data_IF_174142932071
#
_entry.id   IF_174142932071
#
_cell.length_a   1.000
_cell.length_b   1.000
_cell.length_c   1.000
_cell.angle_alpha   90.00
_cell.angle_beta   90.00
_cell.angle_gamma   90.00
#
_symmetry.space_group_name_H-M   'P 1'
#
loop_
_entity.id
_entity.type
_entity.pdbx_description
1 polymer ?
#
# COMPACT_ATOMS: atom_id res chain seq x y z
N UNK A 1 5.82 5.21 18.50
CA UNK A 1 7.21 4.30 17.60
C UNK A 1 7.24 2.94 18.14
N UNK A 2 5.85 2.80 18.96
CA UNK A 2 6.03 1.50 20.09
C UNK A 2 6.20 0.40 19.21
N UNK A 3 5.34 -0.08 18.65
CA UNK A 3 4.96 -1.10 17.70
C UNK A 3 6.19 -1.69 16.98
N UNK A 4 7.14 -0.76 16.53
CA UNK A 4 8.41 -0.84 15.71
C UNK A 4 9.10 -1.66 16.54
N UNK A 5 9.34 -1.41 17.85
CA UNK A 5 10.16 -1.89 19.27
C UNK A 5 9.84 -2.93 19.81
N UNK A 6 8.55 -3.06 19.61
CA UNK A 6 7.59 -4.44 19.97
C UNK A 6 7.88 -5.30 19.14
N UNK A 7 7.61 -5.06 18.01
CA UNK A 7 8.54 -6.15 16.74
C UNK A 7 9.75 -6.73 16.76
N UNK A 8 10.42 -5.62 17.05
CA UNK A 8 12.05 -6.06 17.09
C UNK A 8 12.41 -6.80 18.34
N UNK A 9 11.25 -6.59 19.22
CA UNK A 9 11.69 -7.46 21.22
C UNK A 9 11.05 -8.66 20.49
N UNK A 10 10.06 -9.31 19.71
CA UNK A 10 9.09 -10.04 20.05
C UNK A 10 9.76 -11.42 19.03
N UNK A 11 10.15 -10.71 17.82
CA UNK A 11 10.62 -11.00 16.59
C UNK A 11 9.84 -11.21 15.93
N UNK A 12 8.27 -10.94 15.90
CA UNK A 12 7.43 -10.99 14.93
C UNK A 12 6.42 -9.61 14.85
N UNK A 13 5.83 -9.58 13.63
CA UNK A 13 5.70 -8.10 12.63
C UNK A 13 3.93 -8.02 14.06
N UNK A 14 3.93 -7.05 14.55
CA UNK A 14 2.84 -6.28 15.55
C UNK A 14 2.31 -5.37 14.45
N UNK A 15 0.85 -5.95 14.19
CA UNK A 15 -0.23 -4.42 13.36
C UNK A 15 0.52 -4.57 11.83
N UNK A 16 1.54 -5.56 11.32
CA UNK A 16 2.36 -5.61 10.02
C UNK A 16 3.32 -4.44 9.96
N UNK A 17 3.89 -4.22 11.01
CA UNK A 17 5.15 -3.56 11.58
C UNK A 17 5.95 -4.96 11.97
N UNK A 18 7.07 -4.69 11.39
CA UNK A 18 7.90 -5.27 11.19
C UNK A 18 9.41 -5.73 12.50
N UNK A 19 9.70 -4.33 12.66
CA UNK A 19 10.72 -3.49 12.98
C UNK A 19 11.37 -1.93 12.52
N UNK A 20 12.00 -1.71 13.13
CA UNK A 20 12.47 -0.36 12.92
C UNK A 20 13.46 -0.29 11.34
N UNK A 21 13.14 0.31 10.48
CA UNK A 21 14.12 0.47 9.29
C UNK A 21 15.22 1.55 9.74
N UNK A 22 16.42 1.09 8.64
CA UNK A 22 17.87 1.69 9.21
C UNK A 22 17.43 3.61 8.70
N UNK A 23 16.52 3.92 8.02
CA UNK A 23 15.93 5.12 7.90
C UNK A 23 15.45 6.01 8.61
N UNK A 24 14.87 4.92 9.54
CA UNK A 24 14.10 5.65 11.09
C UNK A 24 15.28 6.15 11.83
N UNK A 25 16.43 5.74 11.55
CA UNK A 25 17.82 6.21 12.62
C UNK A 25 17.94 8.11 12.04
N UNK A 26 17.48 8.43 10.67
CA UNK A 26 17.59 9.52 10.10
C UNK A 26 16.17 11.00 11.25
N UNK A 27 15.47 10.23 11.85
CA UNK A 27 14.75 10.95 12.64
C UNK A 27 15.08 11.63 13.85
N UNK A 28 15.04 13.19 14.22
CA UNK A 28 13.78 13.61 14.03
C UNK A 28 14.41 14.56 12.21
N UNK A 29 15.80 14.38 11.72
CA UNK A 29 15.73 15.51 10.88
C UNK A 29 15.50 15.21 9.65
N UNK A 30 14.93 13.93 9.07
CA UNK A 30 14.43 13.42 8.28
C UNK A 30 12.96 12.65 8.45
N UNK A 31 12.02 13.24 8.27
CA UNK A 31 10.57 12.44 8.61
C UNK A 31 10.45 11.54 7.59
N UNK A 32 10.33 10.02 7.69
CA UNK A 32 10.28 9.28 6.61
C UNK A 32 8.62 9.65 5.93
N UNK A 33 7.65 10.28 6.77
CA UNK A 33 6.43 10.71 5.93
C UNK A 33 6.15 11.66 5.08
N UNK A 34 7.23 12.75 5.72
CA UNK A 34 7.18 14.14 4.98
C UNK A 34 8.37 14.59 4.49
N UNK A 35 9.29 13.93 4.60
CA UNK A 35 10.74 14.60 3.79
C UNK A 35 10.82 13.64 2.55
N UNK A 36 10.02 12.32 2.30
CA UNK A 36 10.14 12.37 0.51
C UNK A 36 9.33 13.45 -0.40
N UNK A 37 10.15 13.62 -1.04
CA UNK A 37 9.61 14.51 -2.02
C UNK A 37 8.56 13.58 -3.08
N UNK A 38 7.28 14.57 -3.29
CA UNK A 38 6.13 13.50 -3.95
C UNK A 38 6.63 13.33 -5.34
N UNK A 39 6.92 12.01 -5.17
CA UNK A 39 7.23 11.49 -6.85
C UNK A 39 6.62 11.55 -7.56
N UNK A 40 6.23 11.16 -9.00
CA UNK A 40 5.55 11.01 -9.97
C UNK A 40 4.67 9.36 -9.83
N UNK A 41 5.34 8.16 -9.02
CA UNK A 41 4.33 7.70 -8.40
C UNK A 41 3.49 7.74 -7.30
N UNK A 42 3.56 8.37 -6.63
CA UNK A 42 2.71 8.93 -5.65
C UNK A 42 1.70 10.22 -6.12
N UNK A 43 2.51 10.97 -6.73
CA UNK A 43 1.37 12.13 -7.34
C UNK A 43 0.90 11.61 -8.74
N UNK A 44 1.35 11.63 -9.69
CA UNK A 44 0.96 11.47 -10.99
C UNK A 44 -0.16 9.79 -11.31
N UNK A 45 1.11 8.38 -10.74
CA UNK A 45 0.55 7.09 -11.03
C UNK A 45 -0.78 7.01 -10.05
N UNK A 46 -0.46 6.98 -8.53
CA UNK A 46 -1.43 6.89 -7.62
C UNK A 46 -2.85 7.63 -8.09
N UNK A 47 -2.69 8.88 -8.43
CA UNK A 47 -3.92 9.83 -8.36
C UNK A 47 -4.63 9.81 -9.68
N UNK A 48 -3.84 9.18 -10.92
CA UNK A 48 -4.75 8.97 -12.08
C UNK A 48 -5.43 7.41 -11.81
N UNK A 49 -4.57 6.23 -11.38
CA UNK A 49 -5.52 4.79 -11.23
C UNK A 49 -6.52 5.58 -10.37
N UNK A 50 -6.16 5.96 -9.00
CA UNK A 50 -7.57 6.86 -8.55
C UNK A 50 -8.44 7.25 -9.43
N UNK A 51 -8.11 8.13 -10.65
CA UNK A 51 -9.15 8.60 -11.34
C UNK A 51 -10.07 7.54 -12.08
N UNK A 52 -9.50 6.91 -12.79
CA UNK A 52 -9.72 5.74 -13.96
C UNK A 52 -10.17 5.04 -13.08
N UNK A 53 -9.81 4.50 -11.81
CA UNK A 53 -10.95 3.14 -10.90
C UNK A 53 -12.15 4.33 -10.27
N UNK A 54 -12.02 5.28 -9.88
CA UNK A 54 -13.35 6.60 -9.45
C UNK A 54 -14.29 6.08 -11.20
N UNK A 55 -14.22 6.32 -12.10
CA UNK A 55 -14.57 6.32 -13.61
C UNK A 55 -15.43 4.86 -14.09
N UNK A 56 -14.24 3.67 -13.62
CA UNK A 56 -14.95 3.03 -14.05
C UNK A 56 -15.91 2.08 -12.73
N UNK A 57 -16.07 2.84 -11.71
CA UNK A 57 -16.68 2.29 -10.77
C UNK A 57 -17.68 2.84 -10.19
N UNK A 58 -18.07 3.96 -10.74
CA UNK A 58 -19.31 5.33 -10.42
C UNK A 58 -20.29 5.62 -11.92
N UNK A 59 -19.70 5.56 -12.97
CA UNK A 59 -20.08 5.86 -14.36
C UNK A 59 -21.10 4.43 -14.85
N UNK A 60 -22.15 4.08 -13.99
CA UNK A 60 -22.69 2.55 -14.34
C UNK A 60 -23.49 2.96 -15.55
N UNK A 61 -23.45 3.48 -16.58
CA UNK A 61 -23.83 3.75 -17.92
C UNK A 61 -23.25 3.69 -18.72
N UNK A 62 -21.82 3.90 -19.12
CA UNK A 62 -21.09 3.84 -20.28
C UNK A 62 -20.37 2.43 -19.98
N UNK A 63 -19.99 2.59 -21.51
CA UNK A 63 -19.64 1.09 -21.91
C UNK A 63 -18.40 0.90 -21.18
N UNK A 64 -17.51 1.43 -20.70
CA UNK A 64 -16.50 1.36 -19.97
C UNK A 64 -16.47 1.31 -18.33
N UNK A 65 -17.68 1.23 -17.99
CA UNK A 65 -18.16 0.63 -16.71
C UNK A 65 -18.02 -0.41 -16.28
N UNK A 66 -17.71 -0.75 -15.12
CA UNK A 66 -17.81 -2.28 -14.52
C UNK A 66 -19.29 -2.15 -14.21
N UNK A 67 -20.26 -3.27 -14.91
CA UNK A 67 -21.67 -3.41 -14.02
C UNK A 67 -21.19 -3.72 -12.85
N UNK A 68 -22.42 -3.83 -12.30
CA UNK A 68 -22.43 -4.06 -10.53
C UNK A 68 -22.72 -5.47 -10.06
N UNK A 69 -22.41 -6.78 -11.28
CA UNK A 69 -22.11 -7.76 -11.11
C UNK A 69 -20.71 -8.35 -10.97
N UNK A 70 -19.65 -7.46 -11.80
CA UNK A 70 -18.56 -7.81 -11.81
C UNK A 70 -17.29 -6.73 -10.59
N UNK A 71 -18.57 -5.81 -10.03
CA UNK A 71 -17.93 -5.15 -9.21
C UNK A 71 -17.87 -6.35 -7.68
N UNK A 72 -19.07 -6.89 -7.40
CA UNK A 72 -19.14 -7.64 -6.77
C UNK A 72 -18.14 -8.97 -6.63
N UNK A 73 -17.64 -9.26 -7.30
CA UNK A 73 -16.48 -10.49 -8.31
C UNK A 73 -15.31 -9.48 -7.57
N UNK A 74 -15.03 -8.26 -8.33
CA UNK A 74 -14.02 -7.26 -7.75
C UNK A 74 -13.43 -7.05 -6.69
N UNK A 75 -14.53 -7.04 -5.90
CA UNK A 75 -14.61 -6.54 -4.26
C UNK A 75 -14.08 -8.00 -2.85
N UNK A 76 -15.03 -9.28 -4.17
CA UNK A 76 -14.48 -10.58 -3.47
C UNK A 76 -13.08 -10.51 -3.73
N UNK A 77 -12.60 -11.08 -5.09
CA UNK A 77 -10.86 -11.26 -5.56
C UNK A 77 -9.98 -9.69 -4.44
N UNK A 78 -10.27 -8.60 -4.75
CA UNK A 78 -9.37 -7.60 -3.62
C UNK A 78 -9.70 -7.95 -2.10
N UNK A 79 -10.68 -8.65 -1.53
CA UNK A 79 -10.28 -9.19 -0.12
C UNK A 79 -10.00 -10.57 -0.34
N UNK A 80 -9.45 -11.21 -1.31
CA UNK A 80 -8.97 -12.51 -1.37
C UNK A 80 -7.24 -12.34 -1.70
N UNK A 81 -6.93 -11.36 -2.20
CA UNK A 81 -5.34 -11.00 -2.61
C UNK A 81 -4.82 -10.98 -1.98
N UNK A 82 -3.78 -12.46 -1.53
CA UNK A 82 -3.36 -12.90 -0.69
C UNK A 82 -1.84 -11.25 -1.08
N UNK A 83 -1.67 -10.95 -0.36
CA UNK A 83 -0.37 -9.93 -0.41
C UNK A 83 1.00 -10.98 -1.29
N UNK A 84 1.37 -10.34 -2.54
CA UNK A 84 2.37 -11.29 -2.82
C UNK A 84 3.60 -11.15 -1.59
N UNK A 85 4.17 -12.48 -1.70
CA UNK A 85 4.93 -13.09 -0.59
C UNK A 85 6.26 -11.69 -0.94
N UNK A 86 6.58 -11.25 -0.09
CA UNK A 86 8.28 -10.21 0.44
C UNK A 86 9.02 -11.23 -0.94
N UNK A 87 9.39 -10.48 -1.88
CA UNK A 87 10.88 -11.11 -2.21
C UNK A 87 12.26 -10.93 -1.48
N UNK A 88 12.21 -11.95 -0.67
CA UNK A 88 13.14 -11.92 0.30
C UNK A 88 14.62 -12.22 -0.02
N UNK A 89 15.20 -10.90 -0.10
CA UNK A 89 16.92 -10.78 -0.72
C UNK A 89 17.56 -11.81 0.02
N UNK A 90 17.90 -13.06 -0.28
CA UNK A 90 19.00 -14.09 -0.08
C UNK A 90 19.95 -12.89 -0.14
N UNK A 91 20.57 -12.77 1.32
CA UNK A 91 21.96 -12.73 1.58
C UNK A 91 22.72 -13.81 1.00
N UNK A 92 24.04 -13.76 -0.10
CA UNK A 92 24.32 -14.67 -0.79
C UNK A 92 25.78 -14.38 0.31
#
# INVERSE_FOLDING_TARGET
>A
MDFAEEASLTGKAVHGVKGPTELMKLYPNFDLVQSFVLDYMHAVLLSVVRQIMSLWIQTSTNDFSIRQKSLRELNHRILNIKFPQEPTRKLR
#
